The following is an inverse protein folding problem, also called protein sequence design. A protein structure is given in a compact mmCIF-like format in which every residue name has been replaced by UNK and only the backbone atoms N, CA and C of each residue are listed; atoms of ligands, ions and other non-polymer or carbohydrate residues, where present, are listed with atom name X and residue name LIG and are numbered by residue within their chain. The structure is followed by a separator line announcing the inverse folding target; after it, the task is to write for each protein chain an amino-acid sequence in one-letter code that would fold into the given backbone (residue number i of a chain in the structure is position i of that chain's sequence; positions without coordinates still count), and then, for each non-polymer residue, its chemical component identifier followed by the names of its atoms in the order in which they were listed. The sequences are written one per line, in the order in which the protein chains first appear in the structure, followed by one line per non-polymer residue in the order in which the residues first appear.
data_IF_046751229203
#
_entry.id   IF_046751229203
#
_cell.length_a   1.000
_cell.length_b   1.000
_cell.length_c   1.000
_cell.angle_alpha   90.00
_cell.angle_beta   90.00
_cell.angle_gamma   90.00
#
_symmetry.space_group_name_H-M   'P 1'
#
loop_
_entity.id
_entity.type
_entity.pdbx_description
1 polymer ?
#
# COMPACT_ATOMS: atom_id res chain seq x y z
N UNK A 1 -21.05 26.51 12.27
CA UNK A 1 -20.24 25.46 11.14
C UNK A 1 -19.18 24.93 11.25
N UNK A 2 -19.10 23.36 11.71
CA UNK A 2 -17.69 22.75 12.07
C UNK A 2 -16.16 23.24 11.43
N UNK A 3 -15.33 23.15 12.35
CA UNK A 3 -13.97 23.67 11.61
C UNK A 3 -13.29 22.62 11.11
N UNK A 4 -13.35 22.70 9.69
CA UNK A 4 -12.96 22.03 8.96
C UNK A 4 -11.39 21.42 9.36
N UNK A 5 -10.66 22.12 9.67
CA UNK A 5 -8.96 22.10 10.71
C UNK A 5 -9.28 21.22 11.91
N UNK A 6 -10.04 21.52 12.67
CA UNK A 6 -10.57 20.88 13.97
C UNK A 6 -10.68 19.44 13.94
N UNK A 7 -11.60 18.89 12.85
CA UNK A 7 -12.47 17.78 12.56
C UNK A 7 -10.91 16.80 11.45
N UNK A 8 -10.25 17.49 10.53
CA UNK A 8 -9.11 17.14 10.28
C UNK A 8 -7.96 16.63 11.25
N UNK A 9 -7.84 17.02 12.22
CA UNK A 9 -7.29 16.97 13.35
C UNK A 9 -7.24 15.76 14.50
N UNK A 10 -8.67 15.62 14.79
CA UNK A 10 -9.71 14.82 15.27
C UNK A 10 -9.61 13.30 14.79
N UNK A 11 -9.60 13.93 13.28
CA UNK A 11 -9.90 12.37 12.64
C UNK A 11 -8.36 11.67 12.43
N UNK A 12 -7.12 12.44 12.18
CA UNK A 12 -5.67 12.16 12.28
C UNK A 12 -5.60 11.41 13.67
N UNK A 13 -5.84 12.20 14.84
CA UNK A 13 -5.66 11.60 15.88
C UNK A 13 -6.66 10.50 16.68
N UNK A 14 -7.53 9.89 16.06
CA UNK A 14 -8.07 8.63 16.03
C UNK A 14 -7.35 7.75 15.06
N UNK A 15 -6.45 7.74 14.27
CA UNK A 15 -5.57 6.94 14.06
C UNK A 15 -4.55 6.27 15.13
N UNK A 16 -4.99 5.38 15.52
CA UNK A 16 -4.41 5.16 16.76
C UNK A 16 -4.27 3.48 17.08
N UNK A 17 -5.25 2.32 16.14
CA UNK A 17 -4.84 1.11 15.41
C UNK A 17 -4.77 1.15 14.40
N UNK A 18 -4.48 -0.65 14.25
CA UNK A 18 -3.92 -1.62 13.06
C UNK A 18 -5.09 -2.32 12.93
N UNK A 19 -5.15 -2.24 11.27
CA UNK A 19 -6.11 -3.09 11.04
C UNK A 19 -5.19 -4.46 10.29
N UNK A 20 -5.69 -5.65 9.75
CA UNK A 20 -5.26 -6.63 8.88
C UNK A 20 -5.58 -6.79 7.87
N UNK A 21 -5.42 -6.32 6.53
CA UNK A 21 -5.78 -6.25 5.40
C UNK A 21 -5.22 -7.70 4.66
N UNK A 22 -4.33 -8.75 5.07
CA UNK A 22 -4.11 -9.66 4.37
C UNK A 22 -3.44 -10.37 5.36
N UNK A 23 -3.09 -11.77 5.25
CA UNK A 23 -2.46 -13.02 5.90
C UNK A 23 -1.93 -13.60 4.88
N UNK A 24 -0.61 -13.73 5.18
CA UNK A 24 0.34 -14.63 4.19
C UNK A 24 1.31 -15.87 5.52
N UNK A 25 0.89 -16.80 5.77
CA UNK A 25 1.81 -17.89 6.25
C UNK A 25 1.64 -17.10 7.91
N UNK A 26 3.32 -16.64 8.94
CA UNK A 26 3.31 -16.00 9.86
C UNK A 26 2.96 -14.26 9.76
N UNK A 27 2.71 -13.67 8.44
CA UNK A 27 3.17 -12.56 8.55
C UNK A 27 1.32 -12.18 7.83
N UNK A 28 1.27 -10.96 8.88
CA UNK A 28 0.15 -9.94 8.29
C UNK A 28 0.54 -8.98 7.80
N UNK A 29 0.23 -8.40 6.88
CA UNK A 29 -0.19 -6.64 5.99
C UNK A 29 -0.97 -5.99 6.96
N UNK A 30 -0.36 -4.72 7.60
CA UNK A 30 -1.19 -4.34 8.06
C UNK A 30 -1.63 -2.95 7.97
N UNK A 31 -2.17 -2.12 7.97
CA UNK A 31 -3.09 -0.51 7.35
C UNK A 31 -3.08 0.18 9.04
N UNK A 32 -2.70 1.56 8.89
CA UNK A 32 -3.22 2.51 10.00
C UNK A 32 -4.59 2.36 9.86
N UNK A 33 -5.11 2.43 11.16
CA UNK A 33 -6.74 2.30 10.92
C UNK A 33 -7.34 3.19 12.32
N UNK A 34 -8.52 4.08 12.45
CA UNK A 34 -9.18 4.36 13.30
C UNK A 34 -9.53 3.20 14.61
N UNK A 35 -9.00 3.71 15.77
CA UNK A 35 -9.47 3.38 17.04
C UNK A 35 -10.71 4.24 17.13
N UNK A 36 -11.87 3.00 17.19
CA UNK A 36 -13.71 3.94 17.14
C UNK A 36 -13.80 4.51 18.81
N UNK A 37 -12.97 4.05 19.67
CA UNK A 37 -13.11 4.71 21.07
C UNK A 37 -12.14 6.04 21.00
N UNK A 38 -11.08 5.87 20.79
CA UNK A 38 -10.57 7.56 20.38
C UNK A 38 -11.08 8.49 19.73
N UNK A 39 -11.90 7.23 18.42
CA UNK A 39 -12.89 8.74 17.49
C UNK A 39 -14.21 9.52 18.15
N UNK A 40 -14.35 8.61 18.44
CA UNK A 40 -15.60 9.21 19.50
C UNK A 40 -14.80 10.08 20.74
N UNK A 41 -14.42 10.65 21.08
CA UNK A 41 -13.82 11.17 21.92
C UNK A 41 -13.41 12.51 21.30
N UNK A 42 -12.26 12.14 20.08
CA UNK A 42 -11.88 13.21 19.01
C UNK A 42 -12.88 14.24 18.43
N UNK A 43 -13.50 13.55 17.80
CA UNK A 43 -14.83 13.92 17.34
C UNK A 43 -16.11 14.75 17.83
N UNK A 44 -16.27 13.90 18.60
CA UNK A 44 -17.24 15.00 20.06
C UNK A 44 -16.98 16.26 20.41
N UNK A 45 -15.65 16.67 20.76
CA UNK A 45 -15.55 17.64 21.45
C UNK A 45 -15.31 19.03 19.75
N UNK A 46 -15.15 18.15 18.83
CA UNK A 46 -14.70 18.89 17.12
C UNK A 46 -16.40 19.40 16.14
N UNK A 47 -17.06 18.42 16.40
CA UNK A 47 -18.45 17.52 16.14
C UNK A 47 -19.13 17.48 16.50
N UNK A 48 -20.33 17.42 17.37
CA UNK A 48 -21.34 17.33 18.47
C UNK A 48 -22.48 16.33 17.50
N UNK A 49 -22.48 16.77 16.13
CA UNK A 49 -23.19 15.99 15.33
C UNK A 49 -23.20 14.96 14.53
N UNK A 50 -21.71 14.65 14.56
CA UNK A 50 -20.95 13.62 14.20
C UNK A 50 -21.73 12.18 14.22
N UNK A 51 -22.07 11.44 12.72
CA UNK A 51 -22.58 9.90 13.34
C UNK A 51 -21.91 9.06 12.32
N UNK A 52 -21.96 8.03 12.50
CA UNK A 52 -21.30 6.87 11.96
C UNK A 52 -22.10 5.53 12.06
N UNK A 53 -22.62 5.15 10.55
CA UNK A 53 -23.37 4.41 10.37
C UNK A 53 -22.93 2.78 9.64
N UNK A 54 -23.17 1.85 9.53
CA UNK A 54 -22.47 0.48 9.14
C UNK A 54 -23.08 -0.65 8.54
N UNK A 55 -22.95 -1.15 7.17
CA UNK A 55 -22.95 -2.01 6.23
C UNK A 55 -22.03 -3.01 6.27
N UNK A 56 -22.80 -4.20 6.48
CA UNK A 56 -21.98 -5.06 6.11
C UNK A 56 -22.70 -6.16 4.72
N UNK A 57 -21.75 -6.23 3.32
CA UNK A 57 -22.42 -6.28 2.23
C UNK A 57 -21.45 -7.10 1.94
N UNK A 58 -20.80 -7.74 2.66
CA UNK A 58 -20.56 -10.04 3.10
C UNK A 58 -19.80 -10.25 3.71
N UNK A 59 -19.91 -11.34 4.38
CA UNK A 59 -19.19 -11.53 5.44
C UNK A 59 -17.94 -13.07 5.21
N UNK A 60 -17.99 -13.45 3.51
CA UNK A 60 -16.66 -14.15 3.04
C UNK A 60 -17.11 -14.26 1.87
N UNK A 61 -15.50 -13.22 1.43
CA UNK A 61 -15.19 -12.60 1.72
C UNK A 61 -15.58 -11.05 2.84
N UNK A 62 -15.57 -11.04 3.52
CA UNK A 62 -15.64 -9.68 4.82
C UNK A 62 -15.17 -8.29 3.80
N UNK A 63 -16.91 -7.46 3.56
CA UNK A 63 -16.83 -5.92 3.17
C UNK A 63 -17.72 -5.69 3.49
N UNK A 64 -17.37 -4.69 4.38
CA UNK A 64 -18.03 -3.42 5.26
C UNK A 64 -18.20 -2.21 4.60
N UNK A 65 -19.19 -1.46 4.81
CA UNK A 65 -19.31 0.01 4.05
C UNK A 65 -19.67 0.67 5.93
N UNK A 66 -18.53 1.73 5.41
CA UNK A 66 -18.99 2.95 6.40
C UNK A 66 -19.25 4.00 6.31
N UNK A 67 -20.06 4.64 6.65
CA UNK A 67 -20.68 6.10 6.30
C UNK A 67 -20.38 7.34 7.75
N UNK A 68 -19.48 7.86 7.52
CA UNK A 68 -19.57 8.92 8.18
C UNK A 68 -19.73 10.25 8.30
N UNK A 69 -20.81 10.65 8.77
CA UNK A 69 -21.25 12.08 8.38
C UNK A 69 -20.85 13.32 9.27
N UNK A 70 -20.12 14.56 9.02
CA UNK A 70 -19.40 15.21 10.04
C UNK A 70 -19.86 16.73 8.99
N UNK A 71 -20.21 17.98 9.81
CA UNK A 71 -20.09 19.22 9.40
C UNK A 71 -21.29 19.32 8.07
N UNK A 72 -22.39 18.24 8.49
CA UNK A 72 -23.70 18.23 7.63
C UNK A 72 -23.29 17.33 5.95
N UNK A 73 -21.99 17.01 5.57
CA UNK A 73 -21.48 16.19 4.85
C UNK A 73 -21.44 14.62 5.13
N UNK A 74 -21.87 13.61 4.30
CA UNK A 74 -21.84 12.24 4.34
C UNK A 74 -20.63 11.45 3.85
N UNK A 75 -19.80 11.09 4.18
CA UNK A 75 -19.06 10.10 3.06
C UNK A 75 -18.80 8.76 3.11
N UNK A 76 -18.77 7.87 2.17
CA UNK A 76 -18.91 6.39 2.71
C UNK A 76 -17.50 6.06 2.00
N UNK A 77 -16.82 4.53 3.11
CA UNK A 77 -15.85 4.20 2.67
C UNK A 77 -16.04 2.50 2.76
N UNK A 78 -15.61 2.21 1.43
CA UNK A 78 -15.89 0.47 1.51
C UNK A 78 -14.53 -0.20 1.33
N UNK A 79 -14.58 -1.45 2.50
CA UNK A 79 -13.51 -1.95 2.45
C UNK A 79 -13.70 -3.61 2.99
N UNK A 80 -12.77 -4.72 2.85
CA UNK A 80 -12.46 -5.92 2.99
C UNK A 80 -11.19 -5.77 4.13
N UNK A 81 -11.46 -6.75 4.90
CA UNK A 81 -9.95 -7.08 5.67
C UNK A 81 -9.72 -8.43 5.58
N UNK A 82 -9.12 -9.27 6.48
CA UNK A 82 -8.81 -10.58 6.60
C UNK A 82 -10.03 -11.23 7.92
N UNK A 83 -10.45 -9.56 8.80
CA UNK A 83 -11.10 -10.53 9.89
C UNK A 83 -12.95 -9.42 9.51
N UNK A 84 -13.66 -9.69 10.16
CA UNK A 84 -14.95 -8.49 10.00
C UNK A 84 -14.35 -6.92 10.71
N UNK A 85 -13.54 -7.66 11.55
CA UNK A 85 -13.07 -6.30 12.27
C UNK A 85 -11.87 -5.23 11.47
N UNK A 86 -11.21 -5.95 11.04
CA UNK A 86 -10.49 -5.76 10.37
C UNK A 86 -11.29 -4.52 9.27
N UNK A 87 -12.64 -5.12 8.47
CA UNK A 87 -12.88 -4.34 7.20
C UNK A 87 -13.58 -3.34 7.89
N UNK A 88 -14.16 -3.27 9.34
CA UNK A 88 -14.71 -2.29 9.52
C UNK A 88 -14.14 -1.21 10.14
N UNK A 89 -12.68 -1.56 10.25
CA UNK A 89 -11.74 -0.23 10.55
C UNK A 89 -11.11 0.22 9.17
N UNK A 90 -11.05 -0.79 8.43
CA UNK A 90 -10.56 -0.45 7.06
C UNK A 90 -11.54 0.86 6.46
N UNK A 91 -12.70 0.24 6.55
CA UNK A 91 -13.55 1.14 5.53
C UNK A 91 -13.97 2.06 6.45
N UNK A 92 -13.65 2.46 7.86
CA UNK A 92 -13.75 3.82 8.14
C UNK A 92 -12.35 4.94 7.82
N UNK A 93 -11.42 4.38 7.75
CA UNK A 93 -10.35 4.26 7.68
C UNK A 93 -10.24 5.13 5.80
N UNK A 94 -11.02 4.24 4.84
CA UNK A 94 -11.48 4.76 3.51
C UNK A 94 -12.24 6.42 3.51
N UNK A 95 -13.26 5.94 4.39
CA UNK A 95 -13.82 7.49 3.98
C UNK A 95 -12.89 8.78 5.05
N UNK A 96 -12.14 8.27 5.95
CA UNK A 96 -11.30 9.58 6.29
C UNK A 96 -10.92 10.06 5.13
N UNK A 97 -10.36 9.67 4.10
CA UNK A 97 -9.91 10.37 2.88
C UNK A 97 -10.70 11.53 2.45
N UNK A 98 -11.81 11.11 2.03
CA UNK A 98 -13.36 12.10 1.86
C UNK A 98 -12.97 13.39 2.43
N UNK A 99 -12.19 13.21 3.68
CA UNK A 99 -12.04 14.26 4.69
C UNK A 99 -10.43 14.86 4.97
N UNK A 100 -9.85 14.84 3.63
CA UNK A 100 -8.45 15.10 3.90
C UNK A 100 -7.50 13.92 4.87
N UNK A 101 -8.10 12.95 5.40
CA UNK A 101 -7.10 12.56 5.98
C UNK A 101 -6.77 10.92 5.55
N UNK A 102 -5.56 10.93 4.85
CA UNK A 102 -4.93 10.18 4.43
C UNK A 102 -4.33 9.15 5.07
N UNK A 103 -4.39 7.70 5.32
CA UNK A 103 -3.75 6.89 5.76
C UNK A 103 -2.41 6.36 4.83
N UNK A 104 -2.35 6.70 3.45
CA UNK A 104 -1.66 6.09 2.71
C UNK A 104 0.31 6.15 3.23
N UNK A 105 0.49 4.82 3.38
CA UNK A 105 1.75 4.70 4.15
C UNK A 105 2.11 3.29 3.37
N UNK A 106 3.15 3.15 3.66
CA UNK A 106 3.77 2.06 3.34
C UNK A 106 2.92 0.77 4.00
N UNK A 107 2.60 -0.19 3.60
CA UNK A 107 1.47 -1.31 4.86
C UNK A 107 2.62 -2.06 4.94
N UNK A 108 3.17 -2.33 5.93
CA UNK A 108 4.01 -3.29 6.44
C UNK A 108 3.77 -4.57 6.30
N UNK A 109 4.71 -5.66 6.69
CA UNK A 109 4.20 -6.71 7.22
C UNK A 109 5.09 -6.90 8.16
N UNK A 110 4.11 -7.68 8.88
CA UNK A 110 4.31 -7.82 10.56
C UNK A 110 4.35 -9.25 10.58
N UNK A 111 5.27 -10.00 12.15
CA UNK A 111 5.06 -11.03 12.51
C UNK A 111 3.32 -11.09 12.78
N UNK A 112 2.09 -12.02 12.47
CA UNK A 112 0.96 -12.85 12.69
C UNK A 112 1.14 -14.16 13.22
N UNK A 113 0.43 -14.18 14.61
CA UNK A 113 0.11 -15.52 15.40
C UNK A 113 -1.32 -15.33 15.01
N UNK A 114 -2.19 -16.67 15.06
CA UNK A 114 -3.97 -16.90 14.81
C UNK A 114 -4.16 -16.62 15.69
N UNK A 115 -3.28 -16.61 17.46
CA UNK A 115 -4.20 -16.69 18.78
C UNK A 115 -3.88 -15.45 19.16
N UNK A 116 -3.02 -15.06 18.79
CA UNK A 116 -2.26 -13.13 19.33
C UNK A 116 -2.43 -11.99 18.56
N UNK A 117 -2.98 -12.16 16.75
CA UNK A 117 -2.51 -11.42 16.15
C UNK A 117 -1.60 -10.89 15.57
N UNK A 118 -1.63 -9.90 14.85
CA UNK A 118 -0.21 -8.62 14.39
C UNK A 118 0.37 -8.12 15.29
N UNK A 119 1.57 -8.55 15.40
CA UNK A 119 2.38 -8.07 16.30
C UNK A 119 2.80 -6.40 15.49
N UNK A 120 2.35 -5.58 16.19
CA UNK A 120 2.02 -3.93 16.07
C UNK A 120 2.98 -3.17 16.44
N UNK A 121 3.93 -4.34 18.11
CA UNK A 121 4.83 -3.34 19.06
C UNK A 121 5.37 -1.89 18.67
N UNK A 122 6.18 -2.98 16.99
CA UNK A 122 7.13 -1.80 16.52
C UNK A 122 6.83 -0.49 15.92
N UNK A 123 5.79 -0.90 15.31
CA UNK A 123 5.10 0.09 14.38
C UNK A 123 4.68 1.52 15.06
N UNK A 124 4.49 1.61 15.96
CA UNK A 124 4.19 3.13 17.02
C UNK A 124 2.48 3.08 16.65
N UNK A 125 2.31 4.04 17.34
CA UNK A 125 0.62 4.46 17.56
C UNK A 125 0.94 6.33 16.84
N UNK A 126 1.71 6.57 16.75
CA UNK A 126 2.11 7.97 16.50
C UNK A 126 1.48 8.29 14.98
N UNK A 127 0.16 9.68 14.40
CA UNK A 127 -0.07 9.84 13.62
C UNK A 127 0.73 10.03 12.79
N UNK A 128 0.73 9.31 11.22
CA UNK A 128 1.89 10.10 10.02
C UNK A 128 2.02 11.42 10.42
N UNK A 129 3.11 12.05 10.79
CA UNK A 129 2.99 13.40 10.60
C UNK A 129 3.37 13.79 9.11
N UNK A 130 3.04 15.42 9.10
CA UNK A 130 3.11 15.02 7.40
C UNK A 130 4.43 15.31 6.59
N UNK A 131 3.77 14.11 5.73
CA UNK A 131 5.15 13.79 4.81
C UNK A 131 5.29 14.86 3.91
N UNK A 132 5.95 15.94 4.38
CA UNK A 132 7.04 16.97 2.94
C UNK A 132 7.58 15.80 1.90
N UNK A 133 7.34 16.51 0.88
CA UNK A 133 7.66 15.43 -0.35
C UNK A 133 9.22 15.05 -0.56
N UNK A 134 9.41 13.52 -0.25
CA UNK A 134 10.69 12.74 0.52
C UNK A 134 10.36 12.28 -1.18
N UNK A 135 11.49 12.46 -1.96
CA UNK A 135 12.10 11.60 -2.93
C UNK A 135 12.34 9.59 -2.97
N UNK A 136 11.66 9.05 -3.78
CA UNK A 136 11.50 7.90 -3.33
C UNK A 136 12.65 7.22 -2.83
N UNK A 137 12.93 6.70 -1.84
CA UNK A 137 13.80 5.78 -1.01
C UNK A 137 13.53 4.53 -1.37
N UNK A 138 15.01 4.41 -2.17
CA UNK A 138 14.63 2.60 -2.30
C UNK A 138 14.17 1.92 -1.30
N UNK A 139 13.28 0.51 -1.82
CA UNK A 139 12.58 -0.44 -1.03
C UNK A 139 13.86 -1.53 -0.62
N UNK A 140 13.65 -1.78 0.49
CA UNK A 140 14.78 -3.70 1.09
C UNK A 140 14.63 -4.12 -0.21
N UNK A 141 15.85 -4.70 -0.12
CA UNK A 141 16.20 -5.74 -1.50
C UNK A 141 15.33 -6.70 -0.30
N UNK A 142 14.44 -7.64 -1.40
CA UNK A 142 13.65 -8.46 -1.75
C UNK A 142 14.96 -9.87 -1.55
N UNK A 143 14.75 -11.34 -0.96
CA UNK A 143 16.09 -12.13 -0.81
C UNK A 143 16.43 -12.35 -2.31
N UNK A 144 17.61 -11.91 -2.72
CA UNK A 144 17.55 -12.23 -4.24
C UNK A 144 18.03 -13.54 -4.48
N UNK A 145 16.78 -14.04 -5.45
CA UNK A 145 17.80 -15.38 -5.82
C UNK A 145 19.08 -15.54 -6.92
N UNK A 146 20.28 -16.18 -6.77
CA UNK A 146 21.63 -15.84 -6.62
C UNK A 146 21.54 -16.37 -8.51
N UNK A 147 20.22 -17.03 -9.07
CA UNK A 147 20.17 -17.08 -10.37
C UNK A 147 19.73 -15.82 -11.05
N UNK A 148 18.71 -15.22 -10.52
CA UNK A 148 18.32 -13.92 -10.82
C UNK A 148 19.13 -12.82 -11.13
N UNK A 149 20.23 -12.73 -10.07
CA UNK A 149 21.24 -11.79 -10.10
C UNK A 149 22.23 -12.30 -11.20
N UNK A 150 22.40 -13.08 -11.91
CA UNK A 150 23.13 -13.37 -12.64
C UNK A 150 22.31 -13.56 -14.02
N UNK A 151 21.07 -13.65 -14.18
CA UNK A 151 20.30 -13.10 -15.04
C UNK A 151 20.23 -11.47 -15.45
N UNK A 152 20.18 -11.14 -14.21
CA UNK A 152 20.27 -9.57 -14.50
C UNK A 152 21.58 -8.83 -14.96
N UNK A 153 22.73 -9.23 -14.71
CA UNK A 153 24.14 -8.80 -15.40
C UNK A 153 24.14 -9.13 -16.23
N UNK A 154 23.93 -10.67 -16.56
CA UNK A 154 23.61 -10.87 -18.27
C UNK A 154 23.35 -10.47 -19.29
N UNK A 155 21.64 -9.41 -18.95
CA UNK A 155 21.04 -8.91 -19.45
C UNK A 155 21.81 -7.23 -19.74
N UNK A 156 22.12 -6.76 -18.61
CA UNK A 156 23.19 -5.55 -18.15
C UNK A 156 24.15 -5.46 -19.14
N UNK A 157 25.26 -6.28 -19.14
CA UNK A 157 26.24 -6.33 -20.02
C UNK A 157 26.02 -6.61 -21.71
N UNK A 158 24.97 -7.24 -22.06
CA UNK A 158 24.11 -7.28 -23.24
C UNK A 158 23.59 -5.69 -23.57
N UNK A 159 22.92 -5.12 -22.85
CA UNK A 159 22.17 -3.48 -22.81
C UNK A 159 23.74 -2.71 -23.44
N UNK A 160 24.68 -2.70 -22.38
CA UNK A 160 26.21 -2.18 -22.84
C UNK A 160 26.53 -2.36 -24.27
N UNK A 161 26.32 -3.54 -24.53
CA UNK A 161 26.83 -3.68 -25.91
C UNK A 161 26.40 -3.38 -26.71
N UNK A 162 24.60 -3.37 -26.64
CA UNK A 162 23.85 -2.79 -27.60
C UNK A 162 23.71 -1.30 -27.66
N UNK A 163 24.09 -0.35 -26.67
CA UNK A 163 24.10 1.37 -26.39
C UNK A 163 25.78 1.44 -27.39
N UNK A 164 26.44 0.43 -27.00
CA UNK A 164 27.56 0.61 -28.04
C UNK A 164 27.68 0.65 -29.14
N UNK A 165 26.60 -0.49 -29.84
CA UNK A 165 26.54 -0.64 -31.42
C UNK A 165 25.26 0.33 -31.64
N UNK A 166 24.65 1.62 -31.36
CA UNK A 166 24.06 3.02 -31.63
C UNK A 166 22.53 2.35 -31.27
N UNK A 167 22.33 0.97 -30.91
CA UNK A 167 20.99 0.73 -30.72
C UNK A 167 20.15 0.63 -29.11
N UNK A 168 20.80 1.23 -28.30
CA UNK A 168 20.43 1.54 -27.14
C UNK A 168 19.15 1.82 -27.04
N UNK A 169 18.58 2.78 -27.64
CA UNK A 169 17.20 3.14 -27.55
C UNK A 169 15.65 1.97 -27.84
N UNK A 170 16.12 1.15 -28.47
CA UNK A 170 15.24 0.37 -28.93
C UNK A 170 15.38 -0.91 -27.70
N UNK A 171 16.70 -1.37 -27.24
CA UNK A 171 16.60 -2.36 -26.40
C UNK A 171 16.01 -1.49 -25.11
N UNK A 172 16.34 -0.12 -24.42
CA UNK A 172 15.47 0.62 -23.62
C UNK A 172 13.80 0.34 -23.45
N UNK A 173 13.07 0.35 -24.54
CA UNK A 173 12.12 -0.01 -25.01
C UNK A 173 11.69 -1.04 -24.81
N UNK A 174 12.47 -1.99 -25.16
CA UNK A 174 12.61 -3.38 -24.39
C UNK A 174 11.98 -3.58 -23.09
N UNK A 175 13.20 -3.19 -22.62
CA UNK A 175 13.35 -3.55 -20.68
C UNK A 175 12.56 -1.94 -20.21
N UNK A 176 11.97 -1.24 -20.51
CA UNK A 176 11.03 -0.26 -20.26
C UNK A 176 9.95 -0.51 -19.03
N UNK A 177 9.24 -1.92 -19.16
CA UNK A 177 8.41 -2.65 -17.92
C UNK A 177 9.11 -3.53 -16.93
N UNK A 178 10.44 -2.94 -17.04
CA UNK A 178 11.24 -3.83 -15.43
C UNK A 178 12.21 -5.44 -16.40
N UNK A 179 13.14 -6.33 -15.72
CA UNK A 179 13.97 -7.38 -16.22
C UNK A 179 13.01 -8.65 -16.42
N UNK A 180 11.46 -8.44 -16.45
CA UNK A 180 10.53 -9.40 -15.82
C UNK A 180 10.69 -9.68 -14.25
N UNK A 181 9.55 -10.27 -13.87
CA UNK A 181 9.76 -10.41 -12.13
C UNK A 181 9.62 -11.83 -12.00
N UNK A 182 10.23 -12.50 -12.90
CA UNK A 182 9.92 -13.83 -13.59
C UNK A 182 10.74 -14.53 -14.30
N UNK A 183 11.69 -15.65 -13.84
CA UNK A 183 12.32 -16.37 -14.83
C UNK A 183 12.28 -16.75 -16.25
N UNK A 184 10.93 -17.07 -16.29
CA UNK A 184 10.31 -16.85 -17.72
C UNK A 184 10.30 -15.64 -18.59
N UNK A 185 10.18 -14.63 -17.96
CA UNK A 185 10.10 -13.22 -18.53
C UNK A 185 11.25 -12.78 -18.32
N UNK A 186 12.63 -12.88 -17.76
CA UNK A 186 13.58 -12.58 -17.85
C UNK A 186 14.06 -13.13 -19.24
N UNK A 187 13.77 -14.72 -19.20
CA UNK A 187 14.90 -15.66 -20.76
C UNK A 187 13.76 -14.87 -21.95
N UNK A 188 12.57 -14.68 -21.88
CA UNK A 188 11.70 -13.93 -22.98
C UNK A 188 12.25 -12.45 -23.40
N UNK A 189 12.63 -11.72 -22.34
CA UNK A 189 13.41 -10.30 -22.47
C UNK A 189 14.97 -10.67 -23.67
N UNK A 190 15.70 -11.76 -22.85
CA UNK A 190 16.77 -12.38 -22.90
C UNK A 190 16.91 -12.71 -24.87
N UNK A 191 16.15 -13.46 -24.71
CA UNK A 191 15.92 -13.80 -26.22
C UNK A 191 15.65 -12.83 -27.27
N UNK A 192 14.61 -12.04 -26.90
CA UNK A 192 14.60 -10.93 -28.03
C UNK A 192 15.77 -9.78 -27.90
N UNK A 193 16.59 -9.43 -26.90
CA UNK A 193 17.55 -8.92 -26.60
C UNK A 193 18.45 -9.40 -27.99
N UNK A 194 18.75 -10.63 -27.92
CA UNK A 194 19.76 -11.41 -28.92
C UNK A 194 19.08 -11.43 -30.02
N UNK A 195 17.64 -11.41 -30.33
CA UNK A 195 17.66 -11.01 -32.09
C UNK A 195 17.99 -9.87 -32.47
N UNK A 196 17.54 -9.00 -31.28
CA UNK A 196 18.02 -7.66 -31.84
C UNK A 196 19.55 -7.26 -31.99
N UNK A 197 20.38 -7.95 -31.31
CA UNK A 197 21.68 -7.81 -31.16
C UNK A 197 22.59 -8.38 -32.59
N UNK A 198 21.13 -9.51 -32.98
CA UNK A 198 22.00 -10.22 -34.74
C UNK A 198 21.36 -9.77 -35.72
N UNK A 199 20.38 -8.79 -34.93
CA UNK A 199 19.77 -8.16 -36.63
C UNK A 199 20.51 -6.43 -36.60
N UNK A 200 21.44 -6.45 -35.83
CA UNK A 200 21.97 -5.07 -35.44
C UNK A 200 23.79 -5.38 -36.55
N UNK A 201 24.15 -6.40 -36.02
CA UNK A 201 25.44 -7.43 -37.01
C UNK A 201 25.56 -7.62 -38.15
N UNK A 202 24.40 -7.52 -38.81
CA UNK A 202 24.35 -7.75 -40.43
C UNK A 202 23.92 -6.58 -40.73
#
# INVERSE_FOLDING_TARGET
MSDTSAVRQALRAALRSWAVTEVRGDQARVLPAPDLDALDECLSAADPGWSLQWACDSLSPPLVRARLSIGGAAREGLSGGHRLDDAKKLALADAFRYFGVSVAGEAPWVEYDPDDGPNTSELGSDPPAVATPVTPAAAPPRPSDPQMDKARAHIDTLMEQLRQNGKGKEALKLVLGGYGETLEESRAIYKELQALQRRAER
#
